data_IF_736657891872
#
_entry.id   IF_736657891872
#
_cell.length_a   1.000
_cell.length_b   1.000
_cell.length_c   1.000
_cell.angle_alpha   90.00
_cell.angle_beta   90.00
_cell.angle_gamma   90.00
#
_symmetry.space_group_name_H-M   'P 1'
#
loop_
_entity.id
_entity.type
_entity.pdbx_description
1 polymer ?
#
# COMPACT_ATOMS: atom_id res chain seq x y z
N UNK A 1 18.66 -18.20 -11.69
CA UNK A 1 17.50 -18.25 -12.39
C UNK A 1 17.15 -17.03 -12.56
N UNK A 2 17.00 -16.40 -13.69
CA UNK A 2 16.80 -14.79 -14.01
C UNK A 2 15.18 -14.68 -14.01
N UNK A 3 14.88 -13.27 -13.82
CA UNK A 3 13.90 -12.87 -13.46
C UNK A 3 12.52 -13.40 -14.67
N UNK A 4 13.60 -13.67 -16.23
CA UNK A 4 12.24 -14.23 -16.72
C UNK A 4 11.79 -15.52 -16.77
N UNK A 5 12.97 -16.66 -16.60
CA UNK A 5 12.36 -17.93 -16.06
C UNK A 5 11.64 -18.07 -15.21
N UNK A 6 11.72 -17.28 -14.08
CA UNK A 6 10.90 -17.03 -12.78
C UNK A 6 9.98 -16.67 -12.86
N UNK A 7 9.90 -15.60 -13.87
CA UNK A 7 8.17 -15.07 -14.16
C UNK A 7 7.40 -16.48 -14.82
N UNK A 8 8.35 -17.30 -15.78
CA UNK A 8 8.01 -18.23 -16.83
C UNK A 8 6.84 -19.42 -15.51
N UNK A 9 7.77 -19.71 -14.71
CA UNK A 9 7.31 -20.73 -13.74
C UNK A 9 5.59 -19.85 -13.27
N UNK A 10 6.24 -18.68 -12.89
CA UNK A 10 4.85 -18.26 -11.72
C UNK A 10 3.54 -18.30 -12.90
N UNK A 11 3.84 -17.85 -14.33
CA UNK A 11 2.33 -17.58 -15.23
C UNK A 11 2.01 -18.81 -15.21
N UNK A 12 2.86 -19.99 -15.07
CA UNK A 12 2.08 -21.69 -14.90
C UNK A 12 1.56 -21.93 -13.69
N UNK A 13 1.55 -21.20 -12.53
CA UNK A 13 0.40 -21.24 -11.06
C UNK A 13 -0.82 -20.59 -11.73
N UNK A 14 -1.39 -21.37 -10.77
CA UNK A 14 -3.12 -20.46 -10.83
C UNK A 14 -3.14 -19.34 -10.80
N UNK A 15 -4.47 -18.40 -10.74
CA UNK A 15 -4.43 -17.59 -10.23
C UNK A 15 -4.64 -16.96 -8.93
N UNK A 16 -4.54 -18.03 -8.03
CA UNK A 16 -5.01 -17.86 -6.49
C UNK A 16 -3.77 -18.29 -6.29
N UNK A 17 -3.10 -19.24 -6.98
CA UNK A 17 -1.25 -19.20 -6.39
C UNK A 17 -0.41 -17.94 -6.31
N UNK A 18 -0.72 -17.57 -7.76
CA UNK A 18 -0.13 -16.56 -8.18
C UNK A 18 -0.27 -15.38 -7.11
N UNK A 19 -1.64 -14.76 -6.90
CA UNK A 19 -1.77 -14.11 -5.79
C UNK A 19 -1.22 -14.26 -4.64
N UNK A 20 -1.03 -15.64 -4.01
CA UNK A 20 -0.35 -16.12 -3.00
C UNK A 20 0.93 -15.67 -3.04
N UNK A 21 1.42 -15.71 -3.69
CA UNK A 21 2.98 -15.91 -3.69
C UNK A 21 3.29 -14.10 -3.78
N UNK A 22 2.75 -13.16 -4.88
CA UNK A 22 2.78 -11.87 -5.09
C UNK A 22 2.71 -11.57 -3.32
N UNK A 23 1.39 -12.16 -2.34
CA UNK A 23 1.71 -11.45 -1.13
C UNK A 23 2.73 -11.91 -0.26
N UNK A 24 3.04 -12.89 -0.49
CA UNK A 24 4.51 -13.91 0.18
C UNK A 24 5.50 -13.07 -0.05
N UNK A 25 6.03 -12.37 -1.15
CA UNK A 25 7.21 -11.81 -1.57
C UNK A 25 7.06 -10.62 -1.08
N UNK A 26 5.85 -10.11 -1.11
CA UNK A 26 5.07 -8.50 -0.50
C UNK A 26 5.90 -8.52 1.07
N UNK A 27 4.93 -9.54 2.03
CA UNK A 27 5.73 -9.80 3.17
C UNK A 27 7.14 -10.20 3.45
N UNK A 28 7.72 -10.89 2.25
CA UNK A 28 9.22 -10.98 3.23
C UNK A 28 9.99 -9.73 2.80
N UNK A 29 9.64 -8.71 1.66
CA UNK A 29 10.25 -7.06 1.53
C UNK A 29 9.80 -6.02 2.53
N UNK A 30 8.80 -6.39 3.27
CA UNK A 30 8.53 -5.70 4.40
C UNK A 30 9.39 -6.09 6.17
N UNK A 31 9.46 -7.43 5.78
CA UNK A 31 10.66 -7.97 7.00
C UNK A 31 11.65 -7.57 6.88
N UNK A 32 12.24 -7.74 5.85
CA UNK A 32 13.30 -6.93 5.14
C UNK A 32 13.79 -5.86 5.29
N UNK A 33 12.86 -4.90 5.41
CA UNK A 33 12.98 -3.31 5.26
C UNK A 33 13.46 -3.56 7.03
N UNK A 34 14.28 -2.76 7.21
CA UNK A 34 14.46 -1.83 8.42
C UNK A 34 13.50 -0.75 8.48
N UNK A 35 12.42 -0.89 9.50
CA UNK A 35 11.63 0.29 9.62
C UNK A 35 12.01 1.45 9.82
N UNK A 36 11.92 1.91 9.31
CA UNK A 36 12.04 3.53 9.79
C UNK A 36 11.27 4.30 10.50
N UNK A 37 11.50 4.07 11.46
CA UNK A 37 10.57 4.69 13.07
C UNK A 37 9.96 6.17 12.55
N UNK A 38 8.55 6.27 12.69
CA UNK A 38 8.00 7.47 12.09
C UNK A 38 8.47 8.37 13.16
N UNK A 39 8.73 9.54 12.51
CA UNK A 39 9.05 10.65 13.67
C UNK A 39 8.11 11.17 14.59
N UNK A 40 8.28 11.86 15.54
CA UNK A 40 6.79 11.94 16.40
C UNK A 40 6.08 13.27 16.04
N UNK A 41 6.55 13.82 15.24
CA UNK A 41 5.33 14.97 13.98
C UNK A 41 4.51 13.88 13.28
N UNK A 42 5.33 13.08 12.89
CA UNK A 42 4.76 12.06 11.74
C UNK A 42 3.47 11.39 12.31
N UNK A 43 3.78 10.49 13.43
CA UNK A 43 2.98 9.82 14.69
C UNK A 43 1.89 10.82 14.85
N UNK A 44 2.10 12.31 15.40
CA UNK A 44 0.87 12.97 15.76
C UNK A 44 -0.08 13.45 14.78
N UNK A 45 0.37 13.83 13.81
CA UNK A 45 -0.45 13.22 12.56
C UNK A 45 -1.11 12.38 12.01
N UNK A 46 -0.93 11.19 12.48
CA UNK A 46 -1.78 10.27 12.25
C UNK A 46 -2.83 9.68 13.18
N UNK A 47 -2.44 9.90 14.45
CA UNK A 47 -3.24 10.07 15.75
C UNK A 47 -4.20 11.56 15.27
N UNK A 48 -3.96 13.01 15.48
CA UNK A 48 -4.78 13.83 14.55
C UNK A 48 -5.65 12.92 13.87
N UNK A 49 -5.27 12.34 12.45
CA UNK A 49 -6.26 11.99 11.23
C UNK A 49 -7.44 10.82 11.65
N UNK A 50 -6.83 10.19 12.32
CA UNK A 50 -7.80 8.85 13.19
C UNK A 50 -8.81 9.40 14.11
N UNK A 51 -8.64 10.19 14.91
CA UNK A 51 -9.40 11.16 15.96
C UNK A 51 -10.76 12.06 15.12
N UNK A 52 -9.92 12.42 13.73
CA UNK A 52 -10.85 13.56 13.15
C UNK A 52 -11.66 12.18 12.33
N UNK A 53 -11.09 11.50 11.67
CA UNK A 53 -12.22 10.21 11.25
C UNK A 53 -13.17 9.86 12.42
N UNK A 54 -12.56 9.50 13.41
CA UNK A 54 -13.51 9.03 14.38
C UNK A 54 -14.53 9.66 15.17
N UNK A 55 -14.39 10.86 14.60
CA UNK A 55 -15.22 11.97 15.37
C UNK A 55 -16.10 12.46 13.83
N UNK A 56 -15.83 11.94 12.37
CA UNK A 56 -16.34 12.20 11.48
C UNK A 56 -16.48 11.28 10.27
N UNK A 57 -16.89 10.06 10.13
CA UNK A 57 -16.87 9.02 9.20
C UNK A 57 -16.58 9.80 7.86
N UNK A 58 -17.41 10.71 7.46
CA UNK A 58 -17.78 11.34 6.27
C UNK A 58 -16.72 12.46 5.87
N UNK A 59 -16.02 13.00 6.55
CA UNK A 59 -14.94 14.04 6.53
C UNK A 59 -13.51 13.13 5.48
N UNK A 60 -14.16 12.27 4.36
CA UNK A 60 -13.04 11.79 4.00
C UNK A 60 -13.39 11.85 2.29
N UNK A 61 -12.02 11.70 1.47
CA UNK A 61 -12.58 12.04 0.03
C UNK A 61 -12.41 10.49 -0.35
N UNK A 62 -13.39 10.24 -1.62
CA UNK A 62 -13.17 9.41 -2.49
C UNK A 62 -12.11 8.97 -3.81
N UNK A 63 -11.78 8.07 -3.98
CA UNK A 63 -10.49 8.37 -4.99
C UNK A 63 -10.84 9.61 -6.38
N UNK A 64 -12.26 8.88 -7.03
CA UNK A 64 -12.37 10.33 -7.75
C UNK A 64 -12.48 11.51 -7.51
N UNK A 65 -12.77 11.64 -6.32
CA UNK A 65 -12.28 13.61 -5.82
C UNK A 65 -10.95 13.83 -5.68
N UNK A 66 -9.95 12.71 -5.20
CA UNK A 66 -8.48 12.75 -4.68
C UNK A 66 -7.93 13.49 -6.10
N UNK A 67 -8.44 11.99 -7.44
CA UNK A 67 -7.78 12.28 -8.60
C UNK A 67 -8.12 13.45 -9.28
N UNK A 68 -9.64 14.12 -9.31
CA UNK A 68 -10.10 14.86 -10.00
C UNK A 68 -9.09 16.41 -9.08
N UNK A 69 -9.19 16.52 -8.21
CA UNK A 69 -8.15 17.45 -7.33
C UNK A 69 -6.69 17.68 -7.82
N UNK A 70 -5.44 16.63 -8.25
CA UNK A 70 -4.86 16.38 -8.42
C UNK A 70 -4.80 16.90 -9.74
N UNK A 71 -5.41 16.46 -10.65
CA UNK A 71 -5.59 16.91 -12.14
C UNK A 71 -6.19 18.11 -12.29
N UNK A 72 -6.91 18.98 -11.16
CA UNK A 72 -6.86 20.26 -11.57
C UNK A 72 -5.65 21.50 -11.36
N UNK A 73 -4.90 20.61 -10.21
CA UNK A 73 -3.63 21.61 -10.27
C UNK A 73 -2.22 21.15 -10.74
N UNK A 74 -2.53 20.70 -12.38
CA UNK A 74 -1.81 20.04 -12.89
C UNK A 74 -2.01 21.56 -14.45
#
# INVERSE_FOLDING_TARGET
MDIAAALSEIKSLSLEDRIHLVQAIWDSIAAEQVHLDLTDAQKQELDRRIDAYDTDAQNVLTWEEVKAAVREEA
#
